data_IF_602601982929
#
_entry.id   IF_602601982929
#
_cell.length_a   1.000
_cell.length_b   1.000
_cell.length_c   1.000
_cell.angle_alpha   90.00
_cell.angle_beta   90.00
_cell.angle_gamma   90.00
#
_symmetry.space_group_name_H-M   'P 1'
#
loop_
_entity.id
_entity.type
_entity.pdbx_description
1 polymer ?
#
# COMPACT_ATOMS: atom_id res chain seq x y z
N UNK A 1 -22.34 5.88 -5.12
CA UNK A 1 -21.28 5.49 -3.98
C UNK A 1 -20.58 5.15 -4.29
N UNK A 2 -20.41 3.77 -4.70
CA UNK A 2 -19.43 3.30 -5.38
C UNK A 2 -18.74 3.91 -6.22
N UNK A 3 -19.29 4.40 -7.21
CA UNK A 3 -18.78 5.55 -8.44
C UNK A 3 -18.31 6.52 -8.17
N UNK A 4 -18.62 7.00 -7.20
CA UNK A 4 -18.01 8.71 -6.39
C UNK A 4 -16.63 8.29 -5.50
N UNK A 5 -16.45 7.38 -5.14
CA UNK A 5 -14.63 6.59 -4.91
C UNK A 5 -14.06 6.27 -5.24
N UNK A 6 -14.65 5.43 -6.53
CA UNK A 6 -14.06 4.90 -7.93
C UNK A 6 -13.33 6.43 -8.50
N UNK A 7 -13.94 7.42 -8.66
CA UNK A 7 -13.80 8.40 -9.04
C UNK A 7 -12.80 9.53 -8.66
N UNK A 8 -12.83 9.28 -7.35
CA UNK A 8 -12.20 10.09 -6.53
C UNK A 8 -10.43 9.29 -6.88
N UNK A 9 -10.43 8.16 -6.64
CA UNK A 9 -9.50 6.98 -6.94
C UNK A 9 -8.70 7.56 -7.92
N UNK A 10 -9.46 7.15 -9.02
CA UNK A 10 -9.31 7.86 -10.38
C UNK A 10 -8.42 9.29 -10.64
N UNK A 11 -9.36 9.81 -9.91
CA UNK A 11 -8.86 10.96 -10.18
C UNK A 11 -7.67 11.54 -9.47
N UNK A 12 -7.32 10.94 -8.42
CA UNK A 12 -6.09 11.35 -7.67
C UNK A 12 -4.74 10.20 -8.52
N UNK A 13 -5.02 9.25 -9.43
CA UNK A 13 -4.19 8.55 -9.94
C UNK A 13 -3.98 9.51 -11.04
N UNK A 14 -4.81 10.05 -11.42
CA UNK A 14 -4.61 10.73 -13.07
C UNK A 14 -3.84 12.00 -12.59
N UNK A 15 -3.51 12.41 -11.91
CA UNK A 15 -3.34 13.42 -10.87
C UNK A 15 -1.81 13.42 -10.93
N UNK A 16 -1.77 12.34 -10.13
CA UNK A 16 -0.03 12.11 -9.57
C UNK A 16 0.43 11.42 -10.92
N UNK A 17 -0.47 11.07 -12.08
CA UNK A 17 0.25 10.42 -13.70
C UNK A 17 0.79 11.24 -14.36
N UNK A 18 0.16 12.71 -14.00
CA UNK A 18 0.49 13.61 -15.15
C UNK A 18 1.57 14.48 -14.05
N UNK A 19 1.71 14.11 -12.56
CA UNK A 19 2.48 15.03 -12.18
C UNK A 19 3.88 14.15 -12.08
N UNK A 20 3.85 13.01 -12.58
CA UNK A 20 5.09 12.39 -12.68
C UNK A 20 5.59 12.13 -14.66
N UNK A 21 4.50 12.71 -15.25
CA UNK A 21 4.91 12.71 -16.94
C UNK A 21 4.21 11.25 -17.66
N UNK A 22 3.77 10.62 -16.25
CA UNK A 22 2.92 8.90 -17.11
C UNK A 22 1.71 8.96 -17.36
N UNK A 23 1.52 8.06 -17.96
CA UNK A 23 0.21 7.45 -18.34
C UNK A 23 -0.64 6.87 -17.40
N UNK A 24 -2.06 6.83 -17.82
CA UNK A 24 -2.79 6.09 -16.59
C UNK A 24 -2.15 4.42 -16.67
N UNK A 25 -2.24 4.11 -17.80
CA UNK A 25 -1.50 2.81 -17.77
C UNK A 25 -0.49 2.50 -17.23
N UNK A 26 0.75 3.35 -16.77
CA UNK A 26 1.97 3.29 -16.30
C UNK A 26 2.01 3.54 -15.02
N UNK A 27 1.02 4.40 -14.16
CA UNK A 27 0.92 4.44 -12.76
C UNK A 27 0.20 3.43 -12.36
N UNK A 28 -0.79 2.97 -12.86
CA UNK A 28 -1.71 2.07 -12.63
C UNK A 28 -0.59 0.45 -12.05
N UNK A 29 -0.14 -0.02 -12.96
CA UNK A 29 1.10 -0.59 -13.05
C UNK A 29 2.07 -0.38 -11.76
N UNK A 30 2.56 0.74 -11.34
CA UNK A 30 3.42 1.40 -10.65
C UNK A 30 2.46 0.95 -9.13
N UNK A 31 1.46 1.28 -8.86
CA UNK A 31 0.46 0.91 -7.72
C UNK A 31 0.00 -0.45 -7.48
N UNK A 32 -0.33 -0.93 -8.65
CA UNK A 32 -0.23 -2.86 -8.39
C UNK A 32 0.96 -3.49 -8.23
N UNK A 33 2.16 -3.13 -8.87
CA UNK A 33 3.26 -3.96 -9.01
C UNK A 33 4.18 -3.52 -8.02
N UNK A 34 4.11 -2.13 -7.10
CA UNK A 34 5.49 -2.18 -6.50
C UNK A 34 5.26 -1.55 -4.96
N UNK A 35 4.49 -0.52 -5.27
CA UNK A 35 3.04 -0.25 -4.29
C UNK A 35 2.63 -0.77 -3.04
N UNK A 36 1.77 -1.88 -3.67
CA UNK A 36 0.81 -2.57 -2.66
C UNK A 36 1.85 -3.45 -2.71
N UNK A 37 2.96 -4.17 -3.40
CA UNK A 37 4.15 -5.58 -2.58
C UNK A 37 4.73 -4.65 -1.71
N UNK A 38 4.69 -3.04 -1.27
CA UNK A 38 6.03 -2.79 -0.70
C UNK A 38 5.05 -2.81 0.31
N UNK A 39 4.09 -2.30 0.62
CA UNK A 39 2.66 -1.88 1.62
C UNK A 39 2.77 -3.04 2.23
N UNK A 40 2.84 -4.35 1.51
CA UNK A 40 2.11 -5.68 1.97
C UNK A 40 3.64 -5.96 2.91
N UNK A 41 4.89 -6.26 2.24
CA UNK A 41 6.20 -6.60 3.07
C UNK A 41 6.53 -5.57 4.46
N UNK A 42 6.19 -4.06 4.34
CA UNK A 42 6.05 -3.71 5.32
C UNK A 42 4.99 -4.35 6.91
N UNK A 43 3.72 -4.14 6.03
CA UNK A 43 2.89 -4.97 7.06
C UNK A 43 3.24 -6.77 7.66
N UNK A 44 3.86 -7.26 6.65
CA UNK A 44 4.86 -8.70 7.08
C UNK A 44 5.65 -8.37 8.16
N UNK A 45 6.40 -6.92 7.98
CA UNK A 45 7.61 -7.25 9.03
C UNK A 45 6.98 -6.58 10.20
N UNK A 46 6.08 -5.65 9.97
CA UNK A 46 5.39 -5.12 10.97
C UNK A 46 5.16 -6.28 12.21
N UNK A 47 4.32 -7.20 11.72
CA UNK A 47 3.59 -8.31 12.00
C UNK A 47 4.76 -9.19 12.80
N UNK A 48 5.36 -9.26 11.88
CA UNK A 48 6.98 -10.68 13.00
C UNK A 48 7.48 -9.95 13.76
N UNK A 49 7.66 -8.55 13.61
CA UNK A 49 8.40 -7.73 15.25
C UNK A 49 7.13 -7.85 15.97
N UNK A 50 6.40 -7.69 16.24
CA UNK A 50 5.03 -7.79 17.24
C UNK A 50 4.93 -9.08 17.60
N UNK A 51 4.97 -9.88 16.92
CA UNK A 51 4.73 -11.57 17.46
C UNK A 51 6.07 -11.92 18.17
N UNK A 52 7.10 -11.41 17.96
CA UNK A 52 8.92 -11.64 18.48
C UNK A 52 8.32 -10.96 19.94
N UNK A 53 7.56 -9.53 19.54
CA UNK A 53 7.57 -9.09 21.38
C UNK A 53 6.84 -9.39 22.54
N UNK A 54 5.23 -10.21 21.51
CA UNK A 54 4.43 -11.17 22.46
C UNK A 54 5.08 -11.78 22.94
N UNK A 55 5.67 -13.12 22.31
CA UNK A 55 6.42 -14.28 22.24
C UNK A 55 7.71 -13.66 23.86
N UNK A 56 8.09 -12.54 23.99
CA UNK A 56 9.18 -12.23 24.55
C UNK A 56 8.64 -11.83 26.47
N UNK A 57 7.48 -11.32 26.12
CA UNK A 57 6.48 -10.73 27.25
C UNK A 57 5.95 -12.33 27.77
N UNK A 58 5.42 -13.16 27.17
CA UNK A 58 5.00 -14.16 27.52
C UNK A 58 6.16 -15.11 28.23
N UNK A 59 7.38 -15.30 28.02
CA UNK A 59 8.51 -15.70 28.31
C UNK A 59 8.84 -15.12 29.56
N UNK A 60 8.73 -14.05 29.97
CA UNK A 60 9.00 -13.09 31.27
C UNK A 60 8.19 -13.23 32.46
N UNK A 61 7.19 -14.00 32.24
CA UNK A 61 5.65 -14.28 33.31
C UNK A 61 5.47 -15.40 33.74
#
# INVERSE_FOLDING_TARGET
MMDQVFDWCVAILVYWANVLGMTYKEINVWVFVIIWPILTLVLVIIIIRQQQRIRQLLKGG
#
